data_IF_105952754153
#
_entry.id   IF_105952754153
#
_cell.length_a   1.000
_cell.length_b   1.000
_cell.length_c   1.000
_cell.angle_alpha   90.00
_cell.angle_beta   90.00
_cell.angle_gamma   90.00
#
_symmetry.space_group_name_H-M   'P 1'
#
loop_
_entity.id
_entity.type
_entity.pdbx_description
1 polymer ?
#
# COMPACT_ATOMS: atom_id res chain seq x y z
N UNK A 1 -23.74 -12.60 8.20
CA UNK A 1 -23.37 -11.75 8.02
C UNK A 1 -21.85 -12.19 7.55
N UNK A 2 -21.56 -12.40 6.13
CA UNK A 2 -20.50 -12.73 6.02
C UNK A 2 -18.98 -12.22 5.91
N UNK A 3 -17.68 -12.77 6.42
CA UNK A 3 -16.56 -11.33 6.48
C UNK A 3 -16.46 -10.26 5.86
N UNK A 4 -16.69 -10.81 4.40
CA UNK A 4 -16.58 -9.78 3.23
C UNK A 4 -17.93 -8.73 3.46
N UNK A 5 -18.67 -8.74 3.63
CA UNK A 5 -20.03 -8.04 3.77
C UNK A 5 -19.68 -6.86 5.15
N UNK A 6 -19.10 -8.03 5.97
CA UNK A 6 -18.79 -6.95 6.83
C UNK A 6 -17.28 -5.74 6.87
N UNK A 7 -16.27 -6.60 6.15
CA UNK A 7 -15.38 -5.54 5.45
C UNK A 7 -15.82 -4.62 4.47
N UNK A 8 -16.64 -4.66 3.82
CA UNK A 8 -17.35 -3.85 2.97
C UNK A 8 -18.25 -2.38 3.24
N UNK A 9 -19.05 -3.62 4.71
CA UNK A 9 -19.29 -2.07 5.56
C UNK A 9 -18.85 -1.45 6.13
N UNK A 10 -17.47 -2.06 6.95
CA UNK A 10 -16.14 -1.19 7.73
C UNK A 10 -15.77 -0.42 6.26
N UNK A 11 -15.61 -0.60 5.60
CA UNK A 11 -14.81 0.18 4.49
C UNK A 11 -15.45 1.55 4.29
N UNK A 12 -17.42 1.19 3.67
CA UNK A 12 -17.70 2.46 3.56
C UNK A 12 -18.24 3.54 4.64
N UNK A 13 -18.55 2.53 6.34
CA UNK A 13 -18.15 3.85 6.92
C UNK A 13 -16.43 4.39 7.37
N UNK A 14 -15.70 3.55 6.80
CA UNK A 14 -14.59 4.79 7.13
C UNK A 14 -14.36 6.09 5.92
N UNK A 15 -14.91 5.63 4.80
CA UNK A 15 -15.42 6.79 3.91
C UNK A 15 -16.41 7.81 4.12
N UNK A 16 -17.06 7.54 4.78
CA UNK A 16 -18.56 8.51 5.25
C UNK A 16 -17.88 9.12 6.11
N UNK A 17 -17.13 8.59 7.36
CA UNK A 17 -16.57 9.70 8.22
C UNK A 17 -15.42 9.95 8.03
N UNK A 18 -14.55 9.68 7.06
CA UNK A 18 -13.63 10.78 6.68
C UNK A 18 -14.37 11.54 5.66
N UNK A 19 -15.07 11.76 4.56
CA UNK A 19 -16.12 12.57 4.20
C UNK A 19 -16.75 13.31 4.97
N UNK A 20 -17.12 13.06 6.26
CA UNK A 20 -17.69 14.10 6.82
C UNK A 20 -16.74 15.09 8.40
N UNK A 21 -15.40 14.48 8.42
CA UNK A 21 -14.30 15.06 9.14
C UNK A 21 -14.05 16.21 8.23
N UNK A 22 -13.63 15.60 6.90
CA UNK A 22 -12.90 16.73 5.97
C UNK A 22 -13.44 17.81 5.83
N UNK A 23 -12.68 18.94 6.66
CA UNK A 23 -13.19 20.37 6.01
C UNK A 23 -12.79 20.64 4.74
N UNK A 24 -13.53 19.77 3.70
CA UNK A 24 -13.76 20.32 1.85
C UNK A 24 -12.55 20.31 1.41
N UNK A 25 -11.21 19.43 1.66
CA UNK A 25 -9.74 19.51 0.76
C UNK A 25 -10.25 19.14 -0.61
N UNK A 26 -10.46 19.69 -1.75
CA UNK A 26 -10.45 19.62 -3.15
C UNK A 26 -10.13 18.38 -3.78
N UNK A 27 -8.56 18.06 -2.58
CA UNK A 27 -7.63 17.08 -3.07
C UNK A 27 -8.27 15.47 -2.61
N UNK A 28 -8.53 15.91 -1.41
CA UNK A 28 -8.65 14.77 -0.54
C UNK A 28 -10.26 14.12 -1.01
N UNK A 29 -11.66 14.88 -1.55
CA UNK A 29 -12.41 14.60 -2.23
C UNK A 29 -11.74 14.15 -3.37
N UNK A 30 -11.37 14.23 -4.49
CA UNK A 30 -10.65 13.67 -5.34
C UNK A 30 -10.02 12.05 -5.07
N UNK A 31 -8.97 11.88 -4.48
CA UNK A 31 -9.07 10.95 -3.59
C UNK A 31 -9.34 10.09 -3.30
N UNK A 32 -10.55 10.06 -2.34
CA UNK A 32 -12.00 9.15 -1.74
C UNK A 32 -12.63 8.79 -3.22
N UNK A 33 -13.25 9.79 -4.04
CA UNK A 33 -13.48 9.68 -5.26
C UNK A 33 -12.71 8.22 -5.92
N UNK A 34 -11.30 8.70 -6.01
CA UNK A 34 -10.71 7.91 -7.10
C UNK A 34 -10.19 6.49 -6.28
N UNK A 35 -10.15 6.24 -4.90
CA UNK A 35 -10.14 5.20 -4.03
C UNK A 35 -11.69 4.02 -4.26
N UNK A 36 -12.70 5.09 -3.98
CA UNK A 36 -13.95 4.29 -4.26
C UNK A 36 -14.01 3.00 -5.69
N UNK A 37 -13.79 4.02 -6.58
CA UNK A 37 -13.49 3.67 -7.91
C UNK A 37 -12.11 2.69 -8.12
N UNK A 38 -11.45 2.64 -8.00
CA UNK A 38 -10.46 1.60 -7.27
C UNK A 38 -11.29 0.28 -6.72
N UNK A 39 -11.42 0.44 -5.78
CA UNK A 39 -12.14 -0.77 -5.18
C UNK A 39 -13.17 -1.58 -5.79
N UNK A 40 -14.13 -0.67 -6.28
CA UNK A 40 -15.07 -1.04 -7.48
C UNK A 40 -14.76 -1.96 -8.52
N UNK A 41 -13.52 -0.95 -9.41
CA UNK A 41 -12.84 -2.15 -10.35
C UNK A 41 -12.36 -3.32 -10.15
N UNK A 42 -11.41 -3.11 -8.96
CA UNK A 42 -10.82 -3.99 -8.47
C UNK A 42 -11.22 -5.84 -8.11
N UNK A 43 -12.43 -5.45 -7.07
CA UNK A 43 -13.87 -5.73 -6.87
C UNK A 43 -14.17 -6.95 -8.03
N UNK A 44 -14.53 -6.39 -9.20
CA UNK A 44 -15.29 -6.92 -10.63
C UNK A 44 -13.66 -7.75 -10.96
N UNK A 45 -12.48 -7.73 -11.10
CA UNK A 45 -11.50 -8.34 -11.47
C UNK A 45 -11.28 -9.74 -10.44
N UNK A 46 -11.82 -9.52 -9.01
CA UNK A 46 -11.49 -10.81 -8.29
C UNK A 46 -12.81 -11.73 -8.62
N UNK A 47 -14.12 -10.84 -8.95
CA UNK A 47 -15.60 -11.48 -9.05
C UNK A 47 -14.60 -12.97 -10.40
N UNK A 48 -14.07 -12.30 -11.27
CA UNK A 48 -13.77 -12.95 -12.60
C UNK A 48 -12.53 -14.25 -12.43
N UNK A 49 -11.79 -13.34 -11.86
CA UNK A 49 -10.46 -14.55 -11.18
C UNK A 49 -11.24 -15.92 -10.43
N UNK A 50 -11.99 -15.27 -9.73
CA UNK A 50 -12.69 -16.47 -8.54
C UNK A 50 -13.44 -16.96 -9.87
N UNK A 51 -14.27 -16.75 -10.64
CA UNK A 51 -15.24 -17.96 -11.65
C UNK A 51 -14.09 -18.73 -12.27
N UNK A 52 -12.46 -18.07 -12.30
CA UNK A 52 -11.76 -18.72 -12.89
C UNK A 52 -11.29 -20.21 -11.94
N UNK A 53 -11.65 -20.11 -11.07
CA UNK A 53 -10.95 -20.89 -9.84
C UNK A 53 -10.00 -20.34 -8.89
N UNK A 54 -9.76 -18.96 -9.15
CA UNK A 54 -8.24 -17.95 -8.57
C UNK A 54 -9.00 -17.20 -7.87
N UNK A 55 -8.95 -17.43 -6.40
CA UNK A 55 -8.85 -16.66 -5.49
C UNK A 55 -8.02 -15.98 -5.26
N UNK A 56 -7.99 -14.32 -5.56
CA UNK A 56 -7.17 -13.15 -5.05
C UNK A 56 -7.50 -12.30 -4.26
N UNK A 57 -6.52 -12.12 -3.15
CA UNK A 57 -6.86 -11.19 -2.00
C UNK A 57 -6.77 -9.57 -2.27
N UNK A 58 -7.75 -8.89 -1.59
CA UNK A 58 -7.78 -7.55 -1.94
C UNK A 58 -6.63 -6.34 -1.90
N UNK A 59 -6.05 -7.47 -0.47
CA UNK A 59 -5.00 -6.76 0.38
C UNK A 59 -3.77 -7.18 0.37
N UNK A 60 -2.47 -6.73 0.10
CA UNK A 60 -1.76 -7.22 0.25
C UNK A 60 -0.51 -6.61 1.40
N UNK A 61 1.13 -7.66 1.55
CA UNK A 61 1.72 -6.64 2.59
C UNK A 61 2.98 -7.01 1.65
N UNK A 62 3.78 -5.74 1.18
CA UNK A 62 4.90 -5.80 0.43
C UNK A 62 6.04 -5.17 1.46
N UNK A 63 6.87 -6.02 2.03
CA UNK A 63 8.21 -6.23 2.49
C UNK A 63 8.97 -5.61 1.85
N UNK A 64 9.69 -4.34 1.55
CA UNK A 64 9.94 -3.57 0.20
C UNK A 64 11.65 -3.46 0.85
N UNK A 65 11.96 -3.35 2.59
CA UNK A 65 12.84 -2.89 3.10
C UNK A 65 13.84 -3.79 3.41
N UNK A 66 14.83 -4.45 3.63
CA UNK A 66 15.18 -5.20 4.72
C UNK A 66 16.24 -4.77 5.70
N UNK A 67 16.27 -3.46 5.57
CA UNK A 67 16.66 -2.40 6.59
C UNK A 67 16.00 -1.63 7.03
N UNK A 68 16.84 -1.10 8.58
CA UNK A 68 15.92 -0.37 8.89
C UNK A 68 16.91 0.64 10.12
N UNK A 69 16.61 1.86 10.35
CA UNK A 69 17.54 3.09 10.73
C UNK A 69 17.54 2.90 12.36
N UNK A 70 16.53 2.09 12.89
CA UNK A 70 16.03 2.06 14.34
C UNK A 70 15.65 0.65 14.67
N UNK A 71 16.04 0.70 16.63
CA UNK A 71 16.33 -0.81 16.85
C UNK A 71 14.85 -0.77 17.65
N UNK A 72 13.72 -1.16 17.19
CA UNK A 72 12.93 -0.89 18.40
C UNK A 72 12.60 -2.39 19.07
N UNK A 73 12.44 -2.36 20.41
CA UNK A 73 12.55 -3.36 21.34
C UNK A 73 11.30 -4.56 21.09
N UNK A 74 10.49 -3.90 20.28
CA UNK A 74 9.55 -5.06 19.70
C UNK A 74 9.15 -5.52 18.83
N UNK A 75 10.40 -5.12 17.89
CA UNK A 75 10.34 -5.29 15.95
C UNK A 75 9.88 -6.68 15.74
N UNK A 76 8.86 -6.79 14.93
CA UNK A 76 8.42 -7.64 14.85
C UNK A 76 9.71 -8.34 13.31
N UNK A 77 10.06 -7.46 12.70
CA UNK A 77 10.58 -7.96 11.27
C UNK A 77 12.02 -8.16 11.74
N UNK A 78 12.98 -7.63 13.00
CA UNK A 78 13.37 -7.97 13.63
C UNK A 78 13.88 -9.48 14.25
N UNK A 79 12.74 -9.94 15.02
CA UNK A 79 12.45 -11.39 15.62
C UNK A 79 12.29 -11.80 14.98
N UNK A 80 11.82 -11.83 13.68
CA UNK A 80 11.84 -12.79 12.56
C UNK A 80 12.91 -12.84 11.51
N UNK A 81 13.94 -12.18 11.88
CA UNK A 81 15.22 -11.93 11.02
C UNK A 81 15.02 -11.70 9.63
N UNK A 82 13.63 -10.70 9.12
CA UNK A 82 13.44 -9.94 8.04
C UNK A 82 14.08 -8.55 7.88
N UNK A 83 14.53 -8.01 9.06
CA UNK A 83 15.01 -6.78 8.62
C UNK A 83 16.17 -6.66 9.81
N UNK A 84 17.70 -6.62 9.20
CA UNK A 84 19.02 -6.33 9.82
C UNK A 84 19.98 -5.02 9.55
N UNK A 85 20.97 -4.85 10.46
CA UNK A 85 21.53 -3.72 10.16
C UNK A 85 22.54 -3.39 8.86
N UNK A 86 22.64 -4.58 8.25
CA UNK A 86 23.43 -4.96 6.89
C UNK A 86 22.25 -5.42 6.25
N UNK A 87 22.39 -5.59 4.89
CA UNK A 87 21.46 -6.39 3.91
C UNK A 87 22.30 -7.27 3.69
N UNK A 88 21.75 -8.59 3.81
CA UNK A 88 22.89 -10.02 3.61
C UNK A 88 22.47 -10.68 2.23
N UNK A 89 21.47 -9.98 1.67
CA UNK A 89 20.34 -10.73 0.38
C UNK A 89 20.37 -9.29 -0.46
N UNK A 90 20.56 -9.66 -1.81
CA UNK A 90 20.39 -8.97 -3.23
C UNK A 90 18.51 -8.45 -2.75
N UNK A 91 18.59 -6.82 -2.73
CA UNK A 91 16.95 -6.34 -2.35
C UNK A 91 16.41 -7.01 -3.90
N UNK A 92 14.90 -7.11 -3.78
CA UNK A 92 14.51 -6.69 -5.30
C UNK A 92 14.65 -5.71 -6.07
N UNK A 93 15.01 -5.39 -7.13
CA UNK A 93 15.20 -3.80 -7.53
C UNK A 93 13.50 -3.57 -7.85
N UNK A 94 13.58 -1.82 -7.75
CA UNK A 94 12.63 -1.24 -7.94
C UNK A 94 11.89 -1.35 -9.30
N UNK A 95 12.83 -1.79 -10.65
CA UNK A 95 11.44 -2.05 -11.92
C UNK A 95 10.85 -3.26 -11.52
N UNK A 96 11.71 -4.31 -10.71
CA UNK A 96 10.71 -5.57 -10.34
C UNK A 96 9.72 -5.39 -9.74
N UNK A 97 9.81 -4.74 -8.65
CA UNK A 97 8.74 -4.29 -7.83
C UNK A 97 7.57 -3.17 -8.60
N UNK A 98 7.59 -2.61 -9.29
CA UNK A 98 6.88 -1.75 -10.21
C UNK A 98 5.90 -3.22 -11.26
N UNK A 99 7.03 -3.45 -11.89
CA UNK A 99 6.15 -4.91 -12.67
C UNK A 99 4.74 -5.58 -11.88
N UNK A 100 5.91 -5.96 -10.49
CA UNK A 100 4.81 -6.58 -9.37
C UNK A 100 3.44 -5.88 -9.21
N UNK A 101 3.71 -4.84 -8.63
CA UNK A 101 2.26 -3.75 -8.49
C UNK A 101 1.40 -3.18 -9.48
N UNK A 102 2.10 -3.93 -10.80
CA UNK A 102 1.13 -3.81 -12.09
C UNK A 102 0.10 -5.22 -12.13
N UNK A 103 0.86 -6.26 -11.82
CA UNK A 103 0.29 -7.40 -11.83
C UNK A 103 -0.95 -8.11 -10.95
N UNK A 104 -0.41 -7.15 -9.96
CA UNK A 104 -1.15 -7.43 -8.62
C UNK A 104 -2.82 -6.43 -9.12
N UNK A 105 -2.70 -5.13 -9.46
CA UNK A 105 -3.65 -4.24 -10.01
C UNK A 105 -4.66 -5.30 -11.05
N UNK A 106 -3.68 -6.21 -12.25
CA UNK A 106 -4.26 -6.55 -13.19
C UNK A 106 -5.01 -8.10 -12.84
N UNK A 107 -4.42 -8.79 -11.37
CA UNK A 107 -5.31 -9.46 -10.68
C UNK A 107 -6.61 -9.15 -9.63
N UNK A 108 -6.81 -7.99 -9.48
CA UNK A 108 -7.78 -7.84 -8.78
C UNK A 108 -7.41 -6.92 -7.35
N UNK A 109 -5.97 -6.76 -6.98
CA UNK A 109 -5.50 -6.34 -5.97
C UNK A 109 -6.06 -5.11 -5.55
N UNK A 110 -6.32 -4.25 -4.25
CA UNK A 110 -6.97 -3.11 -4.60
C UNK A 110 -5.75 -1.89 -3.75
N UNK A 111 -5.01 -2.47 -2.37
CA UNK A 111 -4.31 -1.87 -1.58
C UNK A 111 -3.01 -3.20 -1.51
N UNK A 112 -1.93 -2.49 -1.37
CA UNK A 112 -0.42 -2.90 -1.03
C UNK A 112 0.36 -2.16 -0.10
N UNK A 113 0.17 -2.61 1.22
CA UNK A 113 0.97 -2.03 2.51
C UNK A 113 2.66 -2.12 2.37
N UNK A 114 3.15 -1.42 1.86
CA UNK A 114 4.71 -1.21 1.99
C UNK A 114 5.22 -1.12 3.35
N UNK A 115 5.74 -2.29 3.24
CA UNK A 115 6.70 -2.28 5.28
C UNK A 115 7.57 -3.27 4.84
N UNK A 116 8.18 -3.73 6.16
CA UNK A 116 9.63 -4.41 6.34
C UNK A 116 10.47 -3.72 7.28
N UNK A 117 11.51 -3.74 6.95
CA UNK A 117 12.74 -2.77 7.69
C UNK A 117 11.84 -1.11 8.06
N UNK A 118 12.37 -0.43 7.02
CA UNK A 118 11.84 1.22 6.85
C UNK A 118 11.63 1.20 5.39
N UNK A 119 10.51 1.40 5.26
CA UNK A 119 10.30 1.61 3.85
C UNK A 119 10.58 2.78 3.24
N UNK A 120 11.08 3.96 3.29
CA UNK A 120 11.72 4.89 3.18
C UNK A 120 13.02 5.25 3.18
N UNK A 121 14.02 4.10 3.52
CA UNK A 121 14.97 3.84 2.87
C UNK A 121 14.93 3.83 1.27
N UNK A 122 13.90 2.64 0.86
CA UNK A 122 13.27 2.68 -0.78
C UNK A 122 12.83 3.12 -0.99
N UNK A 123 13.62 4.82 -1.33
CA UNK A 123 13.27 5.61 -2.35
C UNK A 123 12.38 5.54 -3.23
N UNK A 124 13.36 4.37 -4.33
CA UNK A 124 13.32 3.70 -5.57
C UNK A 124 11.96 3.09 -5.49
N UNK A 125 11.32 1.88 -4.93
CA UNK A 125 10.33 1.53 -4.75
C UNK A 125 9.15 2.22 -5.06
N UNK A 126 9.44 3.02 -3.66
CA UNK A 126 8.03 4.18 -3.62
C UNK A 126 8.05 5.23 -4.91
N UNK A 127 8.98 5.33 -5.79
CA UNK A 127 8.94 6.19 -7.02
C UNK A 127 7.86 5.41 -7.38
N UNK A 128 8.41 3.74 -7.90
CA UNK A 128 7.46 2.66 -8.70
C UNK A 128 5.85 2.40 -8.10
N UNK A 129 6.00 3.01 -6.96
CA UNK A 129 4.37 2.50 -6.51
C UNK A 129 3.74 4.16 -7.06
N UNK A 130 3.97 5.24 -7.17
CA UNK A 130 4.13 6.41 -7.08
C UNK A 130 3.42 6.20 -8.35
N UNK A 131 4.12 5.52 -9.44
CA UNK A 131 3.66 5.25 -11.12
C UNK A 131 2.53 4.47 -11.16
N UNK A 132 1.73 3.45 -10.42
CA UNK A 132 0.80 2.63 -10.33
C UNK A 132 -0.53 3.55 -9.66
N UNK A 133 -1.31 4.70 -10.35
CA UNK A 133 -1.88 5.43 -9.13
C UNK A 133 -3.69 4.47 -9.46
N UNK A 134 -3.77 3.43 -9.80
CA UNK A 134 -4.71 2.42 -10.23
C UNK A 134 -4.75 1.32 -8.79
N UNK A 135 -3.29 1.69 -7.85
CA UNK A 135 -3.37 0.94 -6.18
C UNK A 135 -3.39 1.93 -5.26
N UNK A 136 -3.76 1.74 -4.09
CA UNK A 136 -3.67 2.28 -2.72
C UNK A 136 -2.38 1.75 -2.21
N UNK A 137 -1.22 2.48 -2.11
CA UNK A 137 -0.50 1.93 -0.84
C UNK A 137 -0.29 2.74 0.29
N UNK A 138 -0.73 2.07 1.91
CA UNK A 138 -0.47 2.50 2.56
C UNK A 138 1.26 2.21 3.20
N UNK A 139 1.83 3.17 3.87
CA UNK A 139 3.26 3.00 4.24
C UNK A 139 3.37 2.78 5.60
N UNK A 140 3.94 1.95 6.10
CA UNK A 140 4.58 1.92 7.66
C UNK A 140 5.92 2.23 7.84
N UNK A 141 5.56 3.24 8.18
CA UNK A 141 6.92 4.23 8.57
C UNK A 141 7.39 4.72 9.93
N UNK A 142 8.51 4.67 10.78
CA UNK A 142 8.83 5.36 11.65
C UNK A 142 9.11 6.61 11.65
N UNK A 143 9.00 7.15 10.46
CA UNK A 143 8.56 8.55 9.81
C UNK A 143 9.97 9.66 10.17
N UNK A 144 10.86 8.96 10.62
CA UNK A 144 12.25 9.76 11.18
C UNK A 144 13.14 10.28 9.87
N UNK A 145 12.57 9.37 8.67
CA UNK A 145 13.68 9.87 7.33
C UNK A 145 12.93 10.73 6.04
N UNK A 146 11.57 11.29 7.14
CA UNK A 146 10.75 12.12 6.14
C UNK A 146 11.43 13.48 5.63
N UNK A 147 11.79 13.97 4.19
CA UNK A 147 11.95 15.10 3.88
C UNK A 147 11.02 15.64 3.37
N UNK A 148 11.42 17.16 3.56
CA UNK A 148 10.44 18.13 2.92
C UNK A 148 10.03 17.57 1.09
N UNK A 149 11.15 17.45 0.69
CA UNK A 149 10.95 16.34 -0.81
C UNK A 149 10.14 15.62 -0.86
N UNK A 150 10.18 14.54 0.13
CA UNK A 150 9.85 13.55 0.45
C UNK A 150 7.74 13.77 0.31
N UNK A 151 7.72 14.45 1.71
CA UNK A 151 5.99 15.02 1.97
C UNK A 151 5.38 15.94 0.60
N UNK A 152 6.72 16.76 -0.21
CA UNK A 152 5.72 17.21 -1.31
C UNK A 152 5.79 16.39 -2.64
N UNK A 153 6.48 15.16 -2.57
CA UNK A 153 6.25 13.65 -3.40
C UNK A 153 4.74 13.09 -3.07
N UNK A 154 4.72 12.89 -1.69
CA UNK A 154 3.41 12.18 -1.14
C UNK A 154 2.48 12.91 -1.45
N UNK A 155 2.41 14.80 -0.92
CA UNK A 155 1.10 15.46 -1.40
C UNK A 155 1.04 15.10 -3.18
N UNK A 156 1.82 15.13 -3.62
CA UNK A 156 1.76 14.92 -5.61
C UNK A 156 0.64 13.52 -5.92
N UNK A 157 1.30 12.58 -5.35
CA UNK A 157 1.34 11.46 -5.51
C UNK A 157 0.37 11.06 -4.39
N UNK A 158 -1.21 10.81 -3.93
CA UNK A 158 -2.38 10.05 -3.70
C UNK A 158 -2.54 9.21 -3.92
N UNK A 159 -1.74 7.93 -3.69
CA UNK A 159 -2.32 6.69 -4.19
C UNK A 159 -1.70 5.47 -2.95
#
# INVERSE_FOLDING_TARGET
MELAEYLNESVVHIFRDATRSSKLNLKELRFLHRAAKIQKEAAQRRLQSDALGTSVPPFLIASIATRCNLHCAGCYARANHTCMDQSFKEEMDAKRWGELFREAYALGVSFILLAGGEPLEREDVLEEAAKTPELIFPVFTNGTLFTPAMLKRFDRHRN
#
